data_IF_437489827125
#
_entry.id   IF_437489827125
#
_cell.length_a   1.000
_cell.length_b   1.000
_cell.length_c   1.000
_cell.angle_alpha   90.00
_cell.angle_beta   90.00
_cell.angle_gamma   90.00
#
_symmetry.space_group_name_H-M   'P 1'
#
loop_
_entity.id
_entity.type
_entity.pdbx_description
1 polymer ?
#
# COMPACT_ATOMS: atom_id res chain seq x y z
N UNK A 1 9.60 1.46 13.15
CA UNK A 1 10.17 1.18 11.77
C UNK A 1 11.25 0.01 11.46
N UNK A 2 12.41 -0.86 12.04
CA UNK A 2 12.90 -1.61 11.75
C UNK A 2 12.29 -3.09 11.52
N UNK A 3 11.35 -3.01 11.77
CA UNK A 3 10.43 -4.40 10.76
C UNK A 3 9.64 -3.66 10.12
N UNK A 4 8.70 -2.59 9.41
CA UNK A 4 7.94 -2.21 8.86
C UNK A 4 8.34 -1.08 7.34
N UNK A 5 9.62 -0.47 7.85
CA UNK A 5 10.57 -0.08 6.46
C UNK A 5 9.80 1.35 6.96
N UNK A 6 8.28 1.75 6.73
CA UNK A 6 8.07 3.21 7.23
C UNK A 6 6.74 3.42 8.49
N UNK A 7 6.51 3.90 9.27
CA UNK A 7 6.23 4.25 10.56
C UNK A 7 6.00 5.61 10.70
N UNK A 8 4.50 5.78 12.10
CA UNK A 8 4.78 6.97 11.92
C UNK A 8 3.81 6.63 13.91
N UNK A 9 3.88 7.51 14.89
CA UNK A 9 3.29 6.66 16.10
C UNK A 9 3.11 8.00 17.09
N UNK A 10 2.00 8.05 18.16
CA UNK A 10 1.99 8.49 19.05
C UNK A 10 1.55 10.45 18.91
N UNK A 11 1.59 11.33 19.33
CA UNK A 11 1.39 12.37 18.92
C UNK A 11 2.17 13.83 17.91
N UNK A 12 2.75 12.47 16.88
CA UNK A 12 3.16 13.55 16.11
C UNK A 12 2.39 12.80 14.79
N UNK A 13 1.34 12.06 14.78
CA UNK A 13 0.74 11.38 13.76
C UNK A 13 0.26 12.37 12.86
N UNK A 14 0.11 12.61 11.45
CA UNK A 14 -0.04 13.46 10.62
C UNK A 14 -0.94 12.26 10.02
N UNK A 15 -2.73 12.82 9.76
CA UNK A 15 -3.27 11.65 8.57
C UNK A 15 -4.09 12.90 7.98
N UNK A 16 -4.50 12.81 6.94
CA UNK A 16 -6.13 13.19 6.22
C UNK A 16 -6.97 12.19 5.92
N UNK A 17 -8.34 12.87 5.30
CA UNK A 17 -9.13 11.97 4.87
C UNK A 17 -9.41 13.07 3.66
N UNK A 18 -8.90 11.77 2.62
CA UNK A 18 -8.96 12.96 1.03
C UNK A 18 -9.19 11.69 -0.16
N UNK A 19 -9.87 12.57 -1.18
CA UNK A 19 -9.52 11.67 -2.55
C UNK A 19 -8.40 12.53 -3.33
N UNK A 20 -7.31 11.40 -3.49
CA UNK A 20 -6.14 11.83 -4.61
C UNK A 20 -5.45 10.66 -5.23
N UNK A 21 -5.19 11.43 -6.09
CA UNK A 21 -4.38 10.38 -7.40
C UNK A 21 -3.34 9.25 -6.30
N UNK A 22 -2.83 8.27 -6.85
CA UNK A 22 -1.74 7.94 -6.15
C UNK A 22 -0.96 7.04 -7.69
N UNK A 23 -0.18 7.64 -7.30
CA UNK A 23 1.25 7.63 -8.66
C UNK A 23 1.99 6.75 -8.51
N UNK A 24 2.30 5.91 -9.42
CA UNK A 24 3.39 4.47 -9.35
C UNK A 24 4.46 5.43 -9.34
N UNK A 25 5.52 5.57 -8.61
CA UNK A 25 6.75 6.16 -8.51
C UNK A 25 7.98 4.66 -8.74
N UNK A 26 7.98 3.63 -8.99
CA UNK A 26 9.22 2.65 -9.42
C UNK A 26 8.68 1.55 -9.96
N UNK A 27 8.12 1.95 -10.87
CA UNK A 27 7.33 0.97 -12.25
C UNK A 27 7.93 -0.56 -12.10
N UNK A 28 9.70 -0.42 -12.26
CA UNK A 28 9.95 -1.82 -12.29
C UNK A 28 9.80 -2.73 -10.72
N UNK A 29 9.51 -2.01 -9.81
CA UNK A 29 9.04 -3.17 -8.84
C UNK A 29 8.20 -4.03 -9.11
N UNK A 30 8.54 -5.37 -8.48
CA UNK A 30 7.34 -6.62 -8.82
C UNK A 30 6.46 -6.11 -8.35
N UNK A 31 6.22 -5.70 -7.59
CA UNK A 31 4.81 -5.10 -6.88
C UNK A 31 3.89 -4.78 -7.39
N UNK A 32 4.03 -3.92 -8.30
CA UNK A 32 3.73 -3.18 -9.04
C UNK A 32 3.60 -3.45 -10.63
N UNK A 33 3.38 -4.84 -10.88
CA UNK A 33 3.54 -5.07 -12.03
C UNK A 33 1.93 -5.08 -12.16
N UNK A 34 1.69 -5.00 -13.97
CA UNK A 34 0.35 -5.25 -14.13
C UNK A 34 -0.37 -3.78 -13.56
N UNK A 35 -0.28 -3.02 -12.67
CA UNK A 35 -0.73 -1.69 -12.06
C UNK A 35 -0.75 -0.69 -12.98
N UNK A 36 -2.03 0.08 -13.01
CA UNK A 36 -2.02 1.67 -13.29
C UNK A 36 -2.09 2.65 -12.22
N UNK A 37 -2.05 3.81 -12.15
CA UNK A 37 -2.10 5.28 -11.10
C UNK A 37 -3.22 4.43 -10.55
N UNK A 38 -3.62 4.89 -9.40
CA UNK A 38 -4.84 4.56 -8.52
C UNK A 38 -5.38 5.74 -7.97
N UNK A 39 -7.24 5.95 -8.29
CA UNK A 39 -7.70 7.26 -7.54
C UNK A 39 -8.76 6.78 -6.21
N UNK A 40 -8.44 6.97 -5.15
CA UNK A 40 -8.80 6.44 -4.11
C UNK A 40 -8.80 7.67 -2.91
N UNK A 41 -10.06 7.01 -2.37
CA UNK A 41 -10.55 8.10 -0.91
C UNK A 41 -10.03 7.22 0.31
N UNK A 42 -9.70 7.70 0.67
CA UNK A 42 -9.22 7.18 2.07
C UNK A 42 -8.61 7.97 3.32
N UNK A 43 -8.43 7.35 4.38
CA UNK A 43 -7.43 8.31 5.36
C UNK A 43 -6.09 7.74 5.53
N UNK A 44 -5.41 9.04 4.81
CA UNK A 44 -3.78 8.45 4.28
C UNK A 44 -3.05 9.20 5.60
N UNK A 45 -2.16 7.97 6.31
CA UNK A 45 -0.69 8.84 7.17
C UNK A 45 0.03 8.79 6.18
N UNK A 46 0.63 10.44 6.67
CA UNK A 46 1.69 11.23 5.63
C UNK A 46 2.75 11.41 6.41
N UNK A 47 3.23 12.21 6.13
CA UNK A 47 4.93 12.50 6.51
C UNK A 47 5.31 11.70 7.54
N UNK A 48 5.35 10.02 6.98
CA UNK A 48 6.16 8.60 7.61
C UNK A 48 7.55 9.36 7.73
N UNK A 49 7.71 8.77 8.88
CA UNK A 49 9.65 8.47 9.39
C UNK A 49 10.02 6.68 8.31
N UNK A 50 10.81 7.03 7.92
CA UNK A 50 11.29 5.64 7.32
C UNK A 50 12.65 5.47 7.93
N UNK A 51 12.51 3.59 8.00
CA UNK A 51 14.24 3.09 8.41
C UNK A 51 15.36 3.76 7.89
N UNK A 52 16.22 3.83 8.48
CA UNK A 52 17.89 4.10 7.96
C UNK A 52 19.08 3.14 7.96
N UNK A 53 18.08 1.81 8.53
CA UNK A 53 19.06 0.61 7.95
C UNK A 53 17.77 -0.21 7.17
N UNK A 54 18.81 -0.47 6.03
CA UNK A 54 17.93 -1.50 4.92
C UNK A 54 17.76 -0.70 3.78
N UNK A 55 16.78 -0.83 2.95
CA UNK A 55 16.42 -0.39 1.81
C UNK A 55 15.01 -0.55 1.75
N UNK A 56 14.52 0.94 1.48
CA UNK A 56 13.25 1.06 1.67
C UNK A 56 12.93 1.96 0.00
N UNK A 57 12.24 1.05 -0.36
CA UNK A 57 11.34 1.50 -2.11
C UNK A 57 9.96 2.19 -2.02
N UNK A 58 10.02 3.27 -2.29
CA UNK A 58 8.73 3.94 -2.68
C UNK A 58 8.29 3.10 -3.45
N UNK A 59 6.56 3.06 -3.56
CA UNK A 59 6.01 2.50 -4.78
C UNK A 59 4.87 3.50 -5.38
N UNK A 60 4.19 3.69 -4.37
CA UNK A 60 2.78 4.71 -4.42
C UNK A 60 2.95 5.83 -4.08
N UNK A 61 2.95 7.21 -4.55
CA UNK A 61 3.36 8.63 -4.13
C UNK A 61 1.42 9.14 -3.90
N UNK A 62 1.44 9.54 -2.96
CA UNK A 62 -0.47 10.47 -2.59
C UNK A 62 0.01 12.26 -2.91
N UNK A 63 -0.75 12.96 -3.31
CA UNK A 63 -0.29 14.05 -2.98
C UNK A 63 -1.41 14.94 -2.34
N UNK A 64 -0.31 15.12 -1.36
CA UNK A 64 -1.34 15.66 0.18
C UNK A 64 -0.65 16.92 0.35
N UNK A 65 -1.51 17.96 0.48
CA UNK A 65 -1.01 19.40 1.07
C UNK A 65 -0.22 19.94 -0.11
N UNK A 66 -0.45 19.40 -1.63
CA UNK A 66 0.58 20.11 -2.72
C UNK A 66 1.61 19.18 -2.52
N UNK A 67 2.30 18.19 -2.28
CA UNK A 67 3.43 17.38 -1.92
C UNK A 67 3.33 15.78 -2.00
N UNK A 68 4.24 15.55 -2.70
CA UNK A 68 4.66 14.17 -2.92
C UNK A 68 4.38 13.44 -1.50
N UNK A 69 3.87 12.08 -0.93
CA UNK A 69 4.14 11.47 0.09
C UNK A 69 3.98 9.89 -0.26
N UNK A 70 4.91 9.07 0.28
CA UNK A 70 4.81 8.18 0.16
C UNK A 70 3.74 7.42 0.33
N UNK A 71 3.23 6.72 0.39
CA UNK A 71 1.96 5.76 0.91
C UNK A 71 1.94 4.40 0.84
N UNK A 72 2.83 3.56 -0.08
CA UNK A 72 3.01 2.25 -0.09
C UNK A 72 4.71 2.20 -0.59
N UNK A 73 5.32 1.11 0.25
CA UNK A 73 6.70 0.75 0.02
C UNK A 73 6.97 -0.28 0.04
N UNK A 74 8.27 -0.69 -0.33
CA UNK A 74 8.82 -2.35 -0.34
C UNK A 74 9.96 -1.86 0.67
N UNK A 75 9.98 -2.65 1.74
CA UNK A 75 11.10 -2.66 2.54
C UNK A 75 11.91 -3.62 2.81
N UNK A 76 13.02 -3.70 2.36
CA UNK A 76 14.15 -5.05 2.49
C UNK A 76 15.41 -4.45 4.16
N UNK A 77 15.32 -5.47 4.68
CA UNK A 77 16.11 -5.84 5.96
C UNK A 77 17.55 -5.93 5.89
N UNK A 78 18.22 -5.76 6.18
CA UNK A 78 19.91 -6.01 6.15
C UNK A 78 20.11 -7.54 6.63
N UNK A 79 19.37 -8.07 7.44
CA UNK A 79 18.73 -9.55 7.67
C UNK A 79 18.68 -10.07 6.62
N UNK A 80 17.98 -9.69 5.22
CA UNK A 80 17.12 -10.57 3.87
C UNK A 80 16.19 -10.46 4.23
N UNK A 81 15.50 -9.94 5.41
CA UNK A 81 14.16 -9.84 5.72
C UNK A 81 13.35 -8.72 4.78
N UNK A 82 12.23 -9.48 4.52
CA UNK A 82 11.08 -8.43 3.36
C UNK A 82 9.62 -7.69 4.23
N UNK A 83 9.28 -6.83 4.00
CA UNK A 83 7.86 -5.93 4.26
C UNK A 83 7.34 -5.54 3.45
N UNK A 84 6.37 -5.36 3.24
CA UNK A 84 5.29 -4.20 2.45
C UNK A 84 4.10 -3.30 3.39
N UNK A 85 4.61 -2.19 3.24
CA UNK A 85 3.42 -1.22 3.37
C UNK A 85 2.09 -0.49 3.00
N UNK A 86 1.28 -0.17 3.08
CA UNK A 86 0.20 0.25 2.52
C UNK A 86 -0.12 1.16 3.49
N UNK A 87 0.02 2.44 3.54
CA UNK A 87 -1.15 3.42 4.79
C UNK A 87 -2.07 4.04 3.97
N UNK A 88 -3.06 3.25 3.61
CA UNK A 88 -4.56 3.66 2.98
C UNK A 88 -5.55 1.94 3.63
N UNK A 89 -6.28 2.20 2.95
CA UNK A 89 -7.47 1.02 3.53
C UNK A 89 -8.05 1.09 4.79
N UNK A 90 -8.35 2.39 5.11
CA UNK A 90 -9.32 2.37 6.04
C UNK A 90 -11.02 2.24 5.88
N UNK A 91 -11.67 2.55 4.37
CA UNK A 91 -12.70 2.28 4.48
C UNK A 91 -12.93 0.85 3.67
N UNK A 92 -13.73 0.31 4.03
CA UNK A 92 -14.18 -1.35 3.34
C UNK A 92 -14.64 -1.67 1.91
N UNK A 93 -15.36 -0.28 1.53
CA UNK A 93 -15.18 -0.26 -0.09
C UNK A 93 -13.70 0.28 -0.76
N UNK A 94 -13.14 0.22 -0.65
CA UNK A 94 -11.38 0.37 -1.59
C UNK A 94 -11.38 -1.21 -1.68
N UNK A 95 -11.47 -2.02 -1.22
CA UNK A 95 -11.41 -3.57 -1.12
C UNK A 95 -13.02 -4.03 -2.14
N UNK A 96 -13.20 -3.04 -3.04
CA UNK A 96 -13.82 -3.45 -4.40
C UNK A 96 -13.03 -2.64 -5.93
N UNK A 97 -11.81 -1.95 -5.37
CA UNK A 97 -10.79 -1.46 -6.41
C UNK A 97 -10.04 -2.59 -6.91
N UNK A 98 -9.76 -2.91 -8.08
CA UNK A 98 -9.23 -4.22 -8.51
C UNK A 98 -7.20 -3.76 -7.67
N UNK A 99 -6.83 -2.81 -8.49
CA UNK A 99 -5.90 -2.02 -7.92
C UNK A 99 -5.36 -2.07 -6.66
N UNK A 100 -6.46 -2.06 -5.47
CA UNK A 100 -5.95 -2.19 -4.23
C UNK A 100 -5.61 -3.36 -3.92
N UNK A 101 -6.67 -4.51 -4.43
CA UNK A 101 -6.82 -5.85 -4.40
C UNK A 101 -5.21 -6.54 -4.84
N UNK A 102 -5.27 -5.86 -6.08
CA UNK A 102 -3.65 -6.97 -6.67
C UNK A 102 -2.50 -5.66 -5.51
N UNK A 103 -2.86 -4.78 -5.52
CA UNK A 103 -1.20 -4.12 -4.81
C UNK A 103 -1.05 -4.87 -3.54
N UNK A 104 -1.89 -5.11 -2.84
CA UNK A 104 -1.84 -5.55 -1.39
C UNK A 104 -1.25 -7.04 -1.92
N UNK A 105 -1.94 -7.92 -2.47
CA UNK A 105 -1.50 -9.57 -2.80
C UNK A 105 -0.43 -9.97 -3.33
N UNK A 106 -0.16 -8.95 -4.01
CA UNK A 106 1.77 -8.78 -4.88
C UNK A 106 2.25 -8.46 -3.71
N UNK A 107 1.90 -7.53 -2.67
CA UNK A 107 2.51 -7.16 -1.75
C UNK A 107 3.32 -8.28 -0.57
N UNK A 108 2.18 -8.77 -0.63
CA UNK A 108 1.86 -10.95 0.17
C UNK A 108 2.97 -11.59 -0.45
N UNK A 109 2.87 -11.74 -1.64
CA UNK A 109 3.77 -12.44 -2.95
C UNK A 109 5.12 -12.24 -2.69
N UNK A 110 5.09 -10.94 -2.66
CA UNK A 110 7.23 -10.59 -2.92
C UNK A 110 7.33 -10.48 -0.87
N UNK A 111 6.69 -10.33 -0.12
CA UNK A 111 7.13 -10.47 1.25
C UNK A 111 7.46 -11.65 1.61
N UNK A 112 7.32 -12.96 0.92
CA UNK A 112 6.99 -14.55 0.93
C UNK A 112 7.90 -14.78 0.00
N UNK A 113 9.05 -13.91 -0.98
CA UNK A 113 9.44 -14.15 -1.70
C UNK A 113 8.94 -15.50 -2.98
N UNK A 114 7.90 -15.10 -3.37
CA UNK A 114 6.96 -15.72 -4.58
C UNK A 114 6.94 -14.99 -5.65
N UNK A 115 7.02 -15.68 -7.14
CA UNK A 115 7.01 -14.60 -7.33
C UNK A 115 5.53 -14.21 -8.44
N UNK A 116 5.80 -13.50 -9.04
CA UNK A 116 4.92 -12.04 -9.25
C UNK A 116 4.59 -11.99 -11.08
N UNK A 117 3.88 -11.99 -11.73
CA UNK A 117 3.19 -12.30 -12.96
C UNK A 117 3.88 -11.01 -13.25
N UNK A 118 4.19 -10.65 -14.43
CA UNK A 118 4.76 -9.22 -15.03
C UNK A 118 3.02 -8.22 -15.59
N UNK A 119 2.32 -9.23 -15.97
CA UNK A 119 0.97 -8.55 -16.48
C UNK A 119 -0.06 -8.41 -15.38
N UNK A 120 0.37 -8.95 -13.79
CA UNK A 120 0.11 -8.04 -12.81
C UNK A 120 -1.03 -9.81 -12.20
N UNK A 121 -1.39 -9.74 -10.60
CA UNK A 121 -1.78 -10.81 -10.36
C UNK A 121 -3.18 -10.60 -10.52
N UNK A 122 -4.15 -12.10 -11.05
CA UNK A 122 -5.43 -12.00 -10.82
C UNK A 122 -5.74 -12.17 -9.50
N UNK A 123 -6.78 -11.28 -9.38
CA UNK A 123 -7.53 -10.57 -7.71
C UNK A 123 -9.11 -10.29 -8.25
N UNK A 124 -9.55 -11.48 -8.59
CA UNK A 124 -10.99 -11.27 -8.88
C UNK A 124 -11.31 -11.77 -7.79
N UNK A 125 -12.36 -11.08 -6.95
CA UNK A 125 -13.52 -11.38 -6.07
C UNK A 125 -14.84 -11.74 -6.12
N UNK A 126 -15.69 -12.38 -5.42
CA UNK A 126 -17.01 -12.49 -5.81
C UNK A 126 -17.74 -10.93 -4.75
N UNK A 127 -19.04 -10.19 -5.49
CA UNK A 127 -19.18 -9.19 -4.51
C UNK A 127 -20.12 -9.68 -3.56
N UNK A 128 -19.78 -10.73 -3.55
CA UNK A 128 -20.59 -11.73 -2.13
C UNK A 128 -19.71 -11.88 -1.30
N UNK A 129 -18.50 -11.85 -1.45
CA UNK A 129 -17.20 -11.54 -0.89
C UNK A 129 -16.62 -10.07 -0.03
N UNK A 130 -17.39 -8.99 -0.66
CA UNK A 130 -17.26 -7.79 -0.04
C UNK A 130 -18.26 -7.53 0.22
N UNK A 131 -19.34 -8.19 1.00
CA UNK A 131 -20.28 -7.71 1.61
C UNK A 131 -19.91 -7.94 2.94
N UNK A 132 -20.12 -6.66 3.62
CA UNK A 132 -20.00 -6.65 5.37
C UNK A 132 -21.15 -7.73 6.01
N UNK A 133 -20.45 -8.52 7.11
CA UNK A 133 -21.36 -9.28 8.27
C UNK A 133 -22.76 -7.77 8.27
N UNK A 134 -23.91 -8.46 8.74
CA UNK A 134 -25.04 -7.61 9.19
C UNK A 134 -24.44 -7.16 10.59
N UNK A 135 -24.62 -5.94 10.92
CA UNK A 135 -23.89 -5.84 12.50
C UNK A 135 -25.73 -6.22 12.87
N UNK A 136 -25.50 -7.40 14.01
CA UNK A 136 -26.40 -7.63 14.96
C UNK A 136 -26.77 -6.29 15.76
N UNK A 137 -27.99 -5.70 15.64
CA UNK A 137 -28.47 -4.16 16.40
C UNK A 137 -28.21 -4.85 18.16
#
# INVERSE_FOLDING_TARGET
MELVGGCHGGGDRKYVITETDLKIVDPEHPIVFGMEDLQLGDEYYYRLKFATKGTVRPLLSATIDGKPETVAWAFERPDGGRSFGFAAMHYHGNWEREGCRRLIAQGLLWTLRMPIPKEGLAVAVAKEDLKLPHKND
#
